data_IF_557857368629
#
_entry.id   IF_557857368629
#
_cell.length_a   1.000
_cell.length_b   1.000
_cell.length_c   1.000
_cell.angle_alpha   90.00
_cell.angle_beta   90.00
_cell.angle_gamma   90.00
#
_symmetry.space_group_name_H-M   'P 1'
#
loop_
_entity.id
_entity.type
_entity.pdbx_description
1 polymer ?
#
# COMPACT_ATOMS: atom_id res chain seq x y z
N UNK A 1 23.89 -18.20 -58.57
CA UNK A 1 23.34 -19.16 -58.69
C UNK A 1 22.52 -19.41 -57.73
N UNK A 2 20.89 -19.50 -57.25
CA UNK A 2 19.71 -19.47 -57.32
C UNK A 2 19.84 -21.29 -56.84
N UNK A 3 18.68 -21.49 -55.57
CA UNK A 3 17.44 -21.47 -55.96
C UNK A 3 16.84 -21.17 -54.21
N UNK A 4 15.79 -20.77 -54.91
CA UNK A 4 14.51 -20.56 -53.55
C UNK A 4 13.64 -21.34 -53.71
N UNK A 5 13.22 -21.95 -52.16
CA UNK A 5 11.57 -22.26 -52.34
C UNK A 5 11.27 -22.10 -50.46
N UNK A 6 10.25 -20.73 -50.46
CA UNK A 6 9.38 -20.55 -50.43
C UNK A 6 8.28 -21.22 -49.67
N UNK A 7 8.04 -20.99 -48.72
CA UNK A 7 6.44 -21.41 -47.91
C UNK A 7 6.48 -20.07 -47.10
N UNK A 8 4.67 -19.79 -47.86
CA UNK A 8 4.57 -18.57 -47.34
C UNK A 8 2.92 -18.67 -46.53
N UNK A 9 3.06 -17.98 -45.60
CA UNK A 9 1.00 -17.64 -44.98
C UNK A 9 1.37 -16.47 -44.46
N UNK A 10 0.33 -15.62 -45.02
CA UNK A 10 -0.57 -14.32 -44.90
C UNK A 10 -1.10 -14.17 -43.91
N UNK A 11 -1.75 -13.66 -43.45
CA UNK A 11 -2.51 -12.42 -41.95
C UNK A 11 -2.36 -11.67 -41.41
N UNK A 12 -2.21 -10.37 -41.61
CA UNK A 12 -3.17 -9.42 -41.66
C UNK A 12 -4.03 -9.68 -40.48
N UNK A 13 -3.90 -7.97 -39.69
CA UNK A 13 -4.95 -7.35 -38.97
C UNK A 13 -4.35 -7.16 -37.71
N UNK A 14 -3.86 -6.12 -37.29
CA UNK A 14 -4.32 -5.24 -35.86
C UNK A 14 -3.49 -4.07 -36.52
N UNK A 15 -4.41 -3.06 -36.99
CA UNK A 15 -5.07 -2.78 -35.89
C UNK A 15 -4.82 -0.90 -35.52
N UNK A 16 -4.42 -0.06 -36.28
CA UNK A 16 -4.56 1.61 -36.08
C UNK A 16 -4.70 1.53 -34.71
N UNK A 17 -4.04 1.66 -33.53
CA UNK A 17 -4.38 2.46 -32.59
C UNK A 17 -3.77 4.00 -32.76
N UNK A 18 -4.50 5.01 -33.27
CA UNK A 18 -4.10 6.44 -33.61
C UNK A 18 -4.07 7.07 -31.69
N UNK A 19 -2.85 7.20 -31.10
CA UNK A 19 -2.59 7.85 -30.09
C UNK A 19 -2.64 9.26 -31.04
N UNK A 20 -4.07 9.83 -30.63
CA UNK A 20 -4.67 11.32 -30.35
C UNK A 20 -4.04 12.05 -29.57
N UNK A 21 -2.92 11.99 -29.23
CA UNK A 21 -1.86 13.34 -28.25
C UNK A 21 -2.43 14.40 -28.93
N UNK A 22 -3.36 14.93 -28.19
CA UNK A 22 -3.88 16.55 -28.41
C UNK A 22 -2.45 17.19 -27.56
N UNK A 23 -1.24 17.68 -28.51
CA UNK A 23 -0.06 18.29 -27.94
C UNK A 23 -1.26 19.58 -27.67
N UNK A 24 -1.09 19.90 -26.10
CA UNK A 24 -1.37 21.27 -25.72
C UNK A 24 0.32 22.37 -26.16
N UNK A 25 -0.10 23.20 -26.99
CA UNK A 25 1.03 24.48 -27.36
C UNK A 25 0.88 25.11 -26.09
N UNK A 26 1.70 25.15 -25.40
CA UNK A 26 2.10 25.85 -24.14
C UNK A 26 1.99 26.95 -24.36
N UNK A 27 0.73 27.84 -24.65
CA UNK A 27 0.83 29.87 -24.21
C UNK A 27 0.46 29.66 -22.61
N UNK A 28 1.66 30.62 -22.74
CA UNK A 28 1.81 31.21 -21.16
C UNK A 28 0.80 32.43 -20.94
N UNK A 29 -0.59 32.16 -20.36
CA UNK A 29 -1.55 32.97 -19.88
C UNK A 29 -2.13 32.25 -18.94
N UNK A 30 -1.88 32.78 -17.84
CA UNK A 30 -2.98 31.64 -16.51
C UNK A 30 -4.54 31.75 -16.99
N UNK A 31 -4.71 30.79 -17.40
CA UNK A 31 -5.83 30.43 -18.20
C UNK A 31 -6.43 30.07 -17.15
N UNK A 32 -7.57 30.62 -16.42
CA UNK A 32 -8.52 30.26 -15.58
C UNK A 32 -9.40 29.22 -15.95
N UNK A 33 -9.22 28.09 -16.18
CA UNK A 33 -10.51 26.83 -16.53
C UNK A 33 -11.83 27.49 -16.64
N UNK A 34 -12.76 26.80 -17.05
CA UNK A 34 -13.97 26.80 -17.26
C UNK A 34 -14.63 26.43 -15.99
N UNK A 35 -13.78 24.71 -15.55
CA UNK A 35 -14.85 24.60 -14.63
C UNK A 35 -13.27 24.87 -13.66
N UNK A 36 -12.93 24.74 -12.41
CA UNK A 36 -12.42 24.93 -11.28
C UNK A 36 -12.73 23.94 -9.74
N UNK A 37 -11.56 23.47 -9.36
CA UNK A 37 -11.53 22.67 -7.59
C UNK A 37 -11.35 23.72 -6.56
N UNK A 38 -12.09 23.55 -5.86
CA UNK A 38 -11.09 24.60 -4.68
C UNK A 38 -10.08 23.24 -3.95
N UNK A 39 -9.96 22.05 -4.20
CA UNK A 39 -8.99 20.99 -3.89
C UNK A 39 -8.60 19.97 -5.30
N UNK A 40 -7.33 19.86 -5.19
CA UNK A 40 -6.75 19.05 -6.38
C UNK A 40 -6.15 17.89 -5.44
N UNK A 41 -5.66 17.37 -4.88
CA UNK A 41 -5.24 16.75 -3.88
C UNK A 41 -5.66 16.59 -2.73
N UNK A 42 -5.30 15.42 -2.08
CA UNK A 42 -5.76 15.18 -0.61
C UNK A 42 -5.55 13.88 0.09
N UNK A 43 -5.15 13.75 1.40
CA UNK A 43 -5.49 12.25 1.73
C UNK A 43 -6.90 12.54 2.74
N UNK A 44 -7.45 10.77 2.37
CA UNK A 44 -8.41 10.67 3.20
C UNK A 44 -8.55 9.46 3.75
N UNK A 45 -10.04 8.98 4.58
CA UNK A 45 -9.94 7.99 4.85
C UNK A 45 -10.97 7.28 4.54
N UNK A 46 -11.04 5.24 4.81
CA UNK A 46 -12.49 5.30 3.85
C UNK A 46 -13.44 5.27 5.39
N UNK A 47 -14.55 5.55 4.57
CA UNK A 47 -15.95 6.17 5.64
C UNK A 47 -16.12 7.58 6.07
N UNK A 48 -15.06 8.51 5.60
CA UNK A 48 -15.14 9.77 5.31
C UNK A 48 -15.71 10.15 4.30
N UNK A 49 -15.89 11.51 4.08
CA UNK A 49 -16.55 11.93 3.07
C UNK A 49 -15.46 13.12 2.21
N UNK A 50 -15.08 12.71 1.04
CA UNK A 50 -14.87 14.44 0.45
C UNK A 50 -15.00 14.94 -0.23
N UNK A 51 -15.08 16.21 0.39
CA UNK A 51 -16.14 17.59 -0.12
C UNK A 51 -15.17 18.43 -0.85
N UNK A 52 -15.42 18.58 -2.11
CA UNK A 52 -15.03 19.67 -3.06
C UNK A 52 -15.99 21.10 -3.40
N UNK A 53 -15.63 22.11 -3.43
CA UNK A 53 -16.57 23.10 -4.31
C UNK A 53 -15.81 23.24 -5.43
N UNK A 54 -16.67 22.90 -6.61
CA UNK A 54 -17.10 23.01 -8.03
C UNK A 54 -17.17 24.59 -8.15
N UNK A 55 -16.45 25.46 -9.35
CA UNK A 55 -16.37 26.78 -9.57
C UNK A 55 -16.84 27.37 -10.77
N UNK A 56 -17.74 27.75 -11.23
CA UNK A 56 -17.19 27.55 -12.86
C UNK A 56 -17.42 29.50 -13.11
N UNK A 57 -16.78 29.72 -14.04
CA UNK A 57 -16.18 30.82 -14.53
C UNK A 57 -16.86 31.31 -15.49
N UNK A 58 -17.44 30.46 -16.53
CA UNK A 58 -19.00 30.82 -17.59
C UNK A 58 -19.82 29.73 -17.69
N UNK A 59 -21.04 29.61 -17.26
CA UNK A 59 -21.33 28.65 -16.75
C UNK A 59 -22.38 28.22 -18.04
N UNK A 60 -22.72 29.29 -18.49
CA UNK A 60 -23.27 29.19 -19.89
C UNK A 60 -22.78 28.49 -20.97
N UNK A 61 -21.73 27.92 -21.19
CA UNK A 61 -20.60 27.33 -21.59
C UNK A 61 -20.75 25.87 -20.96
N UNK A 62 -21.00 25.58 -20.36
CA UNK A 62 -21.21 23.67 -19.99
C UNK A 62 -22.67 23.89 -19.67
N UNK A 63 -23.36 22.56 -20.13
CA UNK A 63 -24.88 22.40 -19.48
C UNK A 63 -24.49 21.26 -18.80
N UNK A 64 -23.43 20.60 -18.65
CA UNK A 64 -23.75 19.33 -17.17
C UNK A 64 -22.23 18.78 -17.30
N UNK A 65 -21.85 18.57 -15.53
CA UNK A 65 -20.59 18.30 -15.36
C UNK A 65 -20.44 16.32 -15.02
N UNK A 66 -19.92 15.66 -16.14
CA UNK A 66 -19.89 14.45 -15.66
C UNK A 66 -18.89 14.07 -15.02
N UNK A 67 -18.83 13.57 -13.58
CA UNK A 67 -17.67 12.95 -12.89
C UNK A 67 -17.60 11.37 -12.74
N UNK A 68 -16.17 10.84 -12.86
CA UNK A 68 -16.23 9.80 -13.17
C UNK A 68 -15.04 9.49 -12.20
N UNK A 69 -14.94 7.83 -11.69
CA UNK A 69 -13.89 7.60 -10.97
C UNK A 69 -12.80 6.80 -11.27
N UNK A 70 -11.63 6.48 -11.02
CA UNK A 70 -10.41 5.64 -11.72
C UNK A 70 -9.75 5.57 -10.09
N UNK A 71 -9.02 4.16 -9.92
CA UNK A 71 -8.53 3.53 -9.07
C UNK A 71 -7.09 3.07 -9.74
N UNK A 72 -6.41 3.26 -9.40
CA UNK A 72 -4.69 3.20 -10.36
C UNK A 72 -4.81 3.34 -11.69
N UNK A 73 -5.26 4.40 -12.09
CA UNK A 73 -5.90 4.33 -13.27
C UNK A 73 -6.66 3.76 -14.37
N UNK A 74 -7.39 2.98 -13.52
CA UNK A 74 -8.09 2.36 -14.30
C UNK A 74 -9.95 2.56 -13.66
N UNK A 75 -10.87 3.26 -14.65
CA UNK A 75 -12.07 3.48 -14.38
C UNK A 75 -13.23 2.07 -14.03
N UNK A 76 -13.62 2.94 -12.84
CA UNK A 76 -14.32 2.34 -12.21
C UNK A 76 -15.81 2.65 -12.75
N UNK A 77 -16.29 1.49 -13.47
CA UNK A 77 -17.37 1.01 -14.50
C UNK A 77 -18.26 1.80 -13.65
N UNK A 78 -19.00 0.98 -12.69
CA UNK A 78 -20.10 1.31 -11.47
C UNK A 78 -20.13 2.56 -11.28
N UNK A 79 -19.30 3.42 -11.68
CA UNK A 79 -19.41 5.06 -10.89
C UNK A 79 -19.45 5.79 -11.99
N UNK A 80 -20.24 6.63 -12.28
CA UNK A 80 -20.80 7.94 -13.11
C UNK A 80 -22.03 8.61 -12.53
N UNK A 81 -21.50 9.88 -12.34
CA UNK A 81 -22.40 11.46 -11.58
C UNK A 81 -22.35 12.36 -12.70
N UNK A 82 -23.58 12.13 -12.87
CA UNK A 82 -23.98 13.83 -13.84
C UNK A 82 -24.83 14.56 -13.52
N UNK A 83 -23.72 15.77 -13.08
CA UNK A 83 -24.36 16.90 -12.28
C UNK A 83 -25.08 18.33 -13.74
N UNK A 84 -26.34 18.49 -13.58
CA UNK A 84 -27.08 19.24 -14.51
C UNK A 84 -26.66 20.92 -13.90
N UNK A 85 -25.77 21.47 -14.54
CA UNK A 85 -25.47 22.93 -14.70
C UNK A 85 -26.44 24.16 -14.11
N UNK A 86 -27.50 24.24 -15.46
CA UNK A 86 -28.74 24.48 -14.82
C UNK A 86 -29.62 24.19 -13.58
N UNK A 87 -29.41 23.32 -12.58
CA UNK A 87 -30.11 22.76 -11.61
C UNK A 87 -29.21 23.22 -10.25
N UNK A 88 -27.86 23.38 -9.91
CA UNK A 88 -27.23 23.86 -9.46
C UNK A 88 -26.54 25.04 -9.00
N UNK A 89 -26.07 25.15 -7.85
CA UNK A 89 -26.07 26.96 -7.35
C UNK A 89 -24.48 27.17 -7.22
N UNK A 90 -23.43 27.40 -8.24
CA UNK A 90 -22.17 27.61 -7.86
C UNK A 90 -21.35 28.82 -7.35
N UNK A 91 -20.22 28.62 -6.08
CA UNK A 91 -20.09 27.24 -6.13
C UNK A 91 -20.78 26.37 -5.53
N UNK A 92 -20.93 25.05 -5.78
CA UNK A 92 -21.38 23.91 -5.46
C UNK A 92 -20.46 22.88 -5.21
N UNK A 93 -20.94 22.50 -4.03
CA UNK A 93 -19.94 21.19 -3.64
C UNK A 93 -20.51 19.56 -3.52
N UNK A 94 -19.47 19.51 -4.26
CA UNK A 94 -19.60 18.36 -4.48
C UNK A 94 -19.02 17.04 -2.98
N UNK A 95 -19.78 16.22 -2.97
CA UNK A 95 -19.59 15.00 -1.70
C UNK A 95 -19.86 13.82 -2.08
N UNK A 96 -18.72 13.39 -1.81
CA UNK A 96 -18.74 11.71 -2.10
C UNK A 96 -18.56 11.16 -1.01
N UNK A 97 -18.62 10.08 -0.53
CA UNK A 97 -17.98 8.81 0.85
C UNK A 97 -16.84 7.96 -0.08
N UNK A 98 -15.81 7.63 1.04
CA UNK A 98 -14.45 7.03 0.19
C UNK A 98 -15.26 5.65 0.84
N UNK A 99 -15.50 4.46 -0.07
CA UNK A 99 -15.78 3.50 0.72
C UNK A 99 -14.62 2.50 0.48
N UNK A 100 -14.99 1.09 0.85
CA UNK A 100 -14.52 -0.19 0.89
C UNK A 100 -13.78 -0.55 -1.24
N UNK A 101 -12.34 -0.60 -0.82
CA UNK A 101 -11.49 -0.65 -2.40
C UNK A 101 -11.51 0.25 -2.81
N UNK A 102 -11.48 1.68 -2.29
CA UNK A 102 -10.79 3.00 -2.67
C UNK A 102 -9.49 3.05 -2.52
N UNK A 103 -9.08 2.36 -1.23
CA UNK A 103 -7.79 2.15 -0.63
C UNK A 103 -6.51 1.06 -1.60
N UNK A 104 -7.08 0.54 -2.41
CA UNK A 104 -6.20 -0.30 -3.66
C UNK A 104 -5.03 0.64 -3.92
N UNK A 105 -5.34 2.14 -4.29
CA UNK A 105 -4.20 2.84 -4.78
C UNK A 105 -5.02 4.51 -4.83
N UNK A 106 -3.82 4.98 -5.79
CA UNK A 106 -4.32 6.14 -5.95
C UNK A 106 -6.00 6.38 -6.59
N UNK A 107 -6.67 6.98 -5.79
CA UNK A 107 -8.13 7.40 -6.07
C UNK A 107 -8.22 8.78 -6.59
N UNK A 108 -8.88 8.80 -8.45
CA UNK A 108 -8.94 9.79 -8.68
C UNK A 108 -10.57 10.36 -9.34
N UNK A 109 -11.39 11.51 -8.97
CA UNK A 109 -12.25 12.06 -9.39
C UNK A 109 -12.39 12.61 -10.46
N UNK A 110 -12.32 12.43 -11.51
CA UNK A 110 -12.36 13.04 -13.05
C UNK A 110 -13.47 13.47 -13.13
N UNK A 111 -13.40 15.31 -13.24
CA UNK A 111 -14.67 16.08 -13.46
C UNK A 111 -14.66 16.80 -14.73
N UNK A 112 -15.24 16.15 -15.93
CA UNK A 112 -15.51 16.96 -17.39
C UNK A 112 -16.78 17.68 -17.65
N UNK A 113 -16.45 19.25 -17.82
CA UNK A 113 -17.31 19.84 -18.15
C UNK A 113 -17.74 19.72 -19.59
N UNK A 114 -19.08 20.02 -19.59
CA UNK A 114 -19.37 19.02 -21.43
C UNK A 114 -20.33 20.25 -21.85
N UNK A 115 -20.43 20.61 -23.15
CA UNK A 115 -21.08 21.74 -23.81
C UNK A 115 -22.95 20.82 -24.15
N UNK A 116 -23.76 21.96 -24.68
CA UNK A 116 -25.08 21.43 -24.95
C UNK A 116 -24.67 19.39 -26.97
N UNK A 117 -23.83 19.80 -26.95
CA UNK A 117 -23.37 18.41 -28.19
C UNK A 117 -22.92 17.74 -27.52
N UNK A 118 -22.48 17.65 -26.12
CA UNK A 118 -21.98 16.35 -25.39
C UNK A 118 -20.53 16.26 -25.51
N UNK A 119 -19.75 17.89 -25.79
CA UNK A 119 -18.51 17.67 -26.11
C UNK A 119 -17.56 18.21 -24.55
N UNK A 120 -16.62 17.27 -24.76
CA UNK A 120 -15.61 18.12 -23.25
C UNK A 120 -15.19 19.31 -23.76
N UNK A 121 -15.46 20.42 -23.07
CA UNK A 121 -14.71 22.08 -22.77
C UNK A 121 -13.75 22.04 -21.95
N UNK A 122 -14.05 21.44 -20.71
CA UNK A 122 -12.80 21.69 -20.00
C UNK A 122 -12.73 20.42 -18.65
N UNK A 123 -12.18 19.64 -17.94
CA UNK A 123 -11.53 18.94 -17.18
C UNK A 123 -11.05 20.05 -16.12
N UNK A 124 -11.00 18.74 -14.87
CA UNK A 124 -10.08 18.84 -13.96
C UNK A 124 -10.20 17.63 -13.19
N UNK A 125 -9.05 17.28 -12.44
CA UNK A 125 -9.57 16.48 -11.14
C UNK A 125 -8.82 16.34 -9.76
N UNK A 126 -9.60 15.73 -9.24
CA UNK A 126 -9.47 15.64 -7.38
C UNK A 126 -8.39 14.25 -7.41
N UNK A 127 -7.17 14.15 -6.94
CA UNK A 127 -6.42 13.17 -6.81
C UNK A 127 -6.42 12.85 -4.99
N UNK A 128 -6.69 11.88 -4.91
CA UNK A 128 -6.76 11.51 -3.83
C UNK A 128 -6.15 10.47 -2.98
N UNK A 129 -5.23 10.92 -1.98
CA UNK A 129 -4.56 8.90 -0.96
C UNK A 129 -5.29 8.66 -0.01
N UNK A 130 -6.37 7.27 -0.42
CA UNK A 130 -7.11 6.84 0.56
C UNK A 130 -6.05 5.73 1.91
N UNK A 131 -6.35 6.38 3.21
CA UNK A 131 -5.21 5.66 4.01
C UNK A 131 -5.89 4.53 4.20
N UNK A 132 -4.95 3.51 4.43
CA UNK A 132 -5.49 1.88 5.10
C UNK A 132 -5.43 1.82 6.24
N UNK A 133 -6.94 1.01 6.77
CA UNK A 133 -6.82 0.86 8.02
C UNK A 133 -5.41 -0.12 8.26
N UNK A 134 -5.46 -0.21 9.64
CA UNK A 134 -3.96 -0.29 10.25
C UNK A 134 -3.77 -2.08 9.67
N UNK A 135 -4.71 -2.95 9.89
CA UNK A 135 -4.57 -4.42 9.25
C UNK A 135 -4.68 -4.52 7.79
N UNK A 136 -5.53 -3.79 6.99
CA UNK A 136 -5.23 -3.63 5.85
C UNK A 136 -3.62 -3.16 5.34
N UNK A 137 -3.70 -2.29 6.32
CA UNK A 137 -2.20 -1.44 5.94
C UNK A 137 -0.93 -2.74 6.26
N UNK A 138 -1.15 -3.40 7.30
CA UNK A 138 0.08 -4.68 7.73
C UNK A 138 0.00 -5.56 6.27
N UNK A 139 -1.29 -6.04 6.01
CA UNK A 139 -1.39 -7.12 4.59
C UNK A 139 -0.95 -6.73 3.72
N UNK A 140 -1.64 -5.17 2.74
CA UNK A 140 -0.64 -5.07 1.94
C UNK A 140 0.31 -4.95 1.57
N UNK A 141 1.47 -5.05 2.15
CA UNK A 141 2.55 -4.64 2.27
C UNK A 141 3.76 -5.51 2.87
N UNK A 142 5.39 -6.13 2.18
CA UNK A 142 6.00 -6.67 3.27
C UNK A 142 6.76 -5.59 3.86
N UNK A 143 7.75 -5.61 5.08
CA UNK A 143 7.95 -4.89 6.11
C UNK A 143 9.36 -5.30 6.41
N UNK A 144 9.94 -4.45 5.81
CA UNK A 144 11.82 -4.56 6.37
C UNK A 144 12.23 -3.48 7.09
N UNK A 145 12.91 -3.49 8.24
CA UNK A 145 13.58 -2.69 9.28
C UNK A 145 14.80 -1.84 8.74
N UNK A 146 14.00 -0.70 9.54
CA UNK A 146 14.70 0.12 8.57
C UNK A 146 15.35 0.71 10.01
N UNK A 147 15.16 0.50 11.37
CA UNK A 147 16.42 0.77 12.52
C UNK A 147 15.64 -0.04 13.99
N UNK A 148 16.79 -0.26 14.73
CA UNK A 148 16.41 -0.43 15.94
C UNK A 148 17.39 -0.47 16.80
N UNK A 149 16.62 0.41 17.81
CA UNK A 149 16.74 1.28 18.62
C UNK A 149 17.05 0.51 20.07
N UNK A 150 18.11 0.40 20.79
CA UNK A 150 18.40 -0.10 21.77
C UNK A 150 19.18 0.99 22.77
N UNK A 151 18.97 1.53 24.12
CA UNK A 151 19.54 2.62 24.32
C UNK A 151 19.77 3.83 24.22
N UNK A 152 18.94 4.44 22.92
CA UNK A 152 19.38 5.33 21.86
C UNK A 152 20.36 5.56 21.27
N UNK A 153 20.50 4.32 20.76
CA UNK A 153 21.75 4.00 19.75
C UNK A 153 20.97 3.10 18.63
N UNK A 154 21.31 2.71 17.46
CA UNK A 154 20.76 2.31 15.86
C UNK A 154 21.25 1.00 16.12
N UNK A 155 20.74 -0.20 16.75
CA UNK A 155 22.16 -1.06 16.89
C UNK A 155 21.56 -2.48 15.37
N UNK A 156 20.62 -1.55 14.78
CA UNK A 156 20.25 -2.37 13.46
C UNK A 156 20.93 -3.02 12.49
N UNK A 157 22.00 -4.15 12.56
CA UNK A 157 22.61 -4.47 11.43
C UNK A 157 22.39 -4.98 10.11
N UNK A 158 23.15 -4.98 9.81
CA UNK A 158 22.77 -4.96 7.78
C UNK A 158 22.38 -5.97 7.16
N UNK A 159 22.39 -7.58 8.26
CA UNK A 159 21.66 -8.55 8.49
C UNK A 159 19.96 -8.42 8.55
N UNK A 160 19.88 -7.87 9.81
CA UNK A 160 18.28 -7.85 9.89
C UNK A 160 17.90 -6.72 9.25
N UNK A 161 18.40 -5.76 8.63
CA UNK A 161 17.71 -4.93 7.76
C UNK A 161 17.71 -5.35 6.17
N UNK A 162 17.99 -6.53 6.18
CA UNK A 162 17.94 -7.11 4.54
C UNK A 162 16.80 -8.27 4.51
N UNK A 163 16.32 -8.82 5.89
CA UNK A 163 15.06 -9.64 5.94
C UNK A 163 13.40 -9.00 5.84
N UNK A 164 13.05 -9.59 5.31
CA UNK A 164 11.76 -8.73 4.20
C UNK A 164 10.54 -9.82 5.25
N UNK A 165 9.82 -9.29 5.91
CA UNK A 165 8.84 -9.61 7.06
C UNK A 165 7.54 -9.75 6.13
N UNK A 166 6.62 -10.69 6.00
CA UNK A 166 5.53 -11.07 5.71
C UNK A 166 4.61 -11.65 6.11
N UNK A 167 3.36 -10.95 6.81
CA UNK A 167 1.91 -10.96 6.90
C UNK A 167 1.23 -11.39 6.17
N UNK A 168 0.06 -12.34 6.32
CA UNK A 168 -0.53 -13.00 5.69
C UNK A 168 -1.95 -13.08 6.33
N UNK A 169 -3.14 -12.99 5.68
CA UNK A 169 -4.68 -13.05 5.89
C UNK A 169 -4.89 -14.14 6.42
N UNK A 170 -4.24 -15.46 6.60
CA UNK A 170 -4.69 -16.38 7.50
C UNK A 170 -3.70 -16.46 8.60
N UNK A 171 -3.05 -15.44 8.88
CA UNK A 171 -2.21 -15.41 10.24
C UNK A 171 -0.97 -16.45 9.99
N UNK A 172 -0.62 -16.21 8.75
CA UNK A 172 0.62 -16.79 8.90
C UNK A 172 1.55 -15.72 8.82
N UNK A 173 3.12 -16.31 9.63
CA UNK A 173 3.60 -15.12 9.03
C UNK A 173 4.81 -15.12 8.33
N UNK A 174 5.82 -14.90 7.82
CA UNK A 174 6.75 -15.69 6.64
C UNK A 174 8.19 -14.44 6.83
N UNK A 175 9.25 -14.80 6.77
CA UNK A 175 10.27 -13.94 6.28
C UNK A 175 11.19 -14.76 5.26
N UNK A 176 11.79 -13.95 4.49
CA UNK A 176 13.08 -13.96 3.35
C UNK A 176 13.99 -13.54 4.31
N UNK A 177 14.95 -14.25 4.45
CA UNK A 177 16.57 -14.00 5.04
C UNK A 177 17.24 -12.83 4.63
N UNK A 178 16.60 -12.02 3.27
CA UNK A 178 17.78 -11.61 2.72
C UNK A 178 19.18 -12.48 2.19
N UNK A 179 20.23 -12.00 1.91
CA UNK A 179 21.76 -12.57 1.18
C UNK A 179 22.47 -12.16 2.38
N UNK A 180 22.34 -11.56 3.11
CA UNK A 180 23.39 -10.61 4.11
C UNK A 180 22.77 -11.64 5.61
N UNK A 181 23.43 -12.44 5.86
CA UNK A 181 23.42 -13.67 7.24
C UNK A 181 24.28 -12.77 8.36
N UNK A 182 23.81 -12.72 9.47
CA UNK A 182 24.37 -12.53 10.83
C UNK A 182 25.85 -13.83 10.93
N UNK A 183 26.76 -13.29 12.01
CA UNK A 183 28.07 -14.02 11.43
C UNK A 183 27.82 -15.74 11.98
N UNK A 184 26.77 -15.62 12.44
CA UNK A 184 26.11 -17.54 13.12
C UNK A 184 25.26 -17.67 12.27
N UNK A 185 24.53 -17.08 11.57
CA UNK A 185 23.14 -17.04 10.47
C UNK A 185 22.21 -17.65 11.30
N UNK A 186 22.33 -16.83 12.63
CA UNK A 186 20.79 -17.01 13.51
C UNK A 186 19.72 -17.27 12.95
N UNK A 187 19.35 -16.23 12.29
CA UNK A 187 18.20 -16.24 11.26
C UNK A 187 17.84 -17.64 10.82
N UNK A 188 18.64 -18.68 10.39
CA UNK A 188 18.43 -19.57 9.55
C UNK A 188 18.26 -21.00 10.89
N UNK A 189 17.87 -20.91 12.36
CA UNK A 189 17.90 -21.67 12.86
C UNK A 189 16.12 -21.16 13.78
N UNK A 190 15.34 -20.21 13.03
CA UNK A 190 14.01 -19.93 12.95
C UNK A 190 13.12 -20.09 12.20
N UNK A 191 11.88 -21.07 12.75
CA UNK A 191 10.91 -21.20 11.79
C UNK A 191 9.91 -20.31 12.29
N UNK A 192 9.44 -19.54 11.47
CA UNK A 192 8.62 -18.49 11.50
C UNK A 192 6.81 -19.46 10.99
N UNK A 193 5.82 -19.02 12.11
CA UNK A 193 4.78 -19.27 11.82
C UNK A 193 3.86 -19.00 11.86
N UNK A 194 3.11 -17.77 13.10
CA UNK A 194 2.31 -17.16 13.01
C UNK A 194 2.12 -15.41 13.13
N UNK A 195 1.22 -14.95 13.21
CA UNK A 195 1.28 -13.59 14.00
C UNK A 195 -0.02 -13.56 14.57
N UNK A 196 -0.22 -12.15 15.55
CA UNK A 196 -1.71 -12.15 16.19
C UNK A 196 -1.56 -10.75 16.71
N UNK A 197 -2.70 -10.31 16.71
CA UNK A 197 -2.88 -8.91 17.28
C UNK A 197 -4.07 -8.76 18.33
N UNK A 198 -3.93 -7.70 18.93
CA UNK A 198 -5.02 -7.12 20.07
C UNK A 198 -5.25 -5.64 19.57
N UNK A 199 -6.69 -5.75 19.22
CA UNK A 199 -7.57 -4.28 18.54
C UNK A 199 -8.29 -3.57 20.06
N UNK A 200 -8.20 -2.34 19.58
CA UNK A 200 -8.88 -1.55 20.36
C UNK A 200 -9.63 -0.57 19.54
N UNK A 201 -10.72 -1.07 19.30
CA UNK A 201 -11.44 -0.35 18.53
C UNK A 201 -10.93 -0.52 17.02
N UNK A 202 -10.61 0.21 16.53
CA UNK A 202 -10.08 0.03 14.56
C UNK A 202 -8.81 0.22 14.76
N UNK A 203 -8.24 0.43 16.40
CA UNK A 203 -6.48 0.56 16.86
C UNK A 203 -5.78 -0.56 16.53
N UNK A 204 -4.62 -1.03 16.00
CA UNK A 204 -3.90 -2.30 16.50
C UNK A 204 -3.06 -1.64 18.36
N UNK A 205 -3.54 -2.56 19.14
CA UNK A 205 -2.42 -2.08 20.52
C UNK A 205 -1.24 -3.14 20.57
N UNK A 206 -1.57 -4.48 20.52
CA UNK A 206 -0.41 -4.97 20.11
C UNK A 206 0.22 -5.88 18.67
N UNK A 207 1.33 -6.02 18.35
CA UNK A 207 1.27 -7.53 17.73
C UNK A 207 2.20 -8.37 18.05
N UNK A 208 2.13 -9.67 17.96
CA UNK A 208 2.92 -10.63 18.46
C UNK A 208 3.10 -11.51 17.12
N UNK A 209 4.19 -11.50 17.19
CA UNK A 209 4.57 -12.81 16.03
C UNK A 209 5.34 -14.28 17.05
N UNK A 210 5.02 -15.26 16.29
CA UNK A 210 5.29 -16.46 16.95
C UNK A 210 6.11 -17.59 15.83
N UNK A 211 7.32 -17.88 16.40
CA UNK A 211 8.07 -18.50 16.26
C UNK A 211 8.87 -20.05 16.77
N UNK A 212 9.27 -20.84 16.19
CA UNK A 212 10.01 -21.72 16.83
C UNK A 212 11.67 -22.00 16.92
N UNK A 213 12.42 -22.40 16.90
CA UNK A 213 13.77 -22.35 16.50
C UNK A 213 14.28 -23.70 17.23
N UNK A 214 15.58 -23.97 16.99
CA UNK A 214 16.15 -25.33 16.54
C UNK A 214 16.59 -25.70 18.42
N UNK A 215 16.85 -25.12 19.09
CA UNK A 215 17.16 -25.09 20.59
C UNK A 215 16.01 -25.40 21.41
N UNK A 216 14.38 -24.74 20.57
CA UNK A 216 13.28 -25.37 21.98
C UNK A 216 11.91 -25.79 20.59
N UNK A 217 12.17 -26.43 19.71
CA UNK A 217 11.73 -26.66 18.59
C UNK A 217 10.30 -27.33 18.99
N UNK A 218 10.03 -27.90 19.87
CA UNK A 218 8.33 -27.88 20.42
C UNK A 218 7.91 -27.40 21.47
N UNK A 219 8.19 -25.56 21.33
CA UNK A 219 7.79 -24.68 22.38
C UNK A 219 7.62 -23.70 21.35
N UNK A 220 6.61 -22.77 21.37
CA UNK A 220 6.17 -21.78 20.45
C UNK A 220 6.83 -20.84 21.29
N UNK A 221 7.79 -19.75 20.40
CA UNK A 221 8.36 -18.69 21.05
C UNK A 221 7.64 -17.46 20.95
N UNK A 222 7.34 -16.81 21.97
CA UNK A 222 6.32 -15.45 21.40
C UNK A 222 7.13 -14.31 21.46
N UNK A 223 7.31 -13.32 20.93
CA UNK A 223 7.82 -11.81 20.46
C UNK A 223 6.55 -10.95 20.55
N UNK A 224 6.40 -10.30 21.99
CA UNK A 224 5.35 -9.31 21.83
C UNK A 224 5.68 -7.83 22.04
N UNK A 225 4.62 -7.13 20.99
CA UNK A 225 4.92 -5.68 20.41
C UNK A 225 4.28 -4.95 20.92
N UNK A 226 4.23 -3.88 21.56
CA UNK A 226 3.67 -2.83 21.97
C UNK A 226 2.89 -1.75 20.20
N UNK A 227 2.02 -1.92 19.84
CA UNK A 227 1.92 -1.20 18.47
C UNK A 227 1.70 0.44 18.44
N UNK A 228 3.08 1.17 18.49
CA UNK A 228 3.48 2.58 19.02
C UNK A 228 2.42 3.42 17.59
N UNK A 229 2.98 2.69 16.14
CA UNK A 229 2.39 3.53 14.78
C UNK A 229 2.30 2.15 14.25
N UNK A 230 1.25 2.58 13.27
CA UNK A 230 0.82 1.61 12.24
C UNK A 230 -0.22 2.65 11.39
N UNK A 231 0.34 2.86 10.56
CA UNK A 231 -0.10 4.14 9.42
C UNK A 231 1.09 4.49 8.51
N UNK A 232 0.56 5.63 7.53
CA UNK A 232 1.32 6.47 6.69
C UNK A 232 2.68 5.66 6.35
N UNK A 233 2.17 4.62 5.95
CA UNK A 233 3.74 3.44 4.87
C UNK A 233 4.54 3.30 6.14
N UNK A 234 4.50 3.11 7.64
CA UNK A 234 5.58 3.04 8.75
C UNK A 234 4.80 1.97 9.71
N UNK A 235 5.82 0.81 10.18
CA UNK A 235 5.25 0.90 11.50
C UNK A 235 6.26 0.73 12.45
N UNK A 236 6.20 1.11 13.79
CA UNK A 236 6.93 1.22 14.65
C UNK A 236 6.19 0.76 16.14
N UNK A 237 7.54 -0.81 15.97
CA UNK A 237 6.96 -1.36 17.16
C UNK A 237 7.94 -1.53 18.66
N UNK A 238 6.92 -1.43 19.59
CA UNK A 238 8.62 -1.88 20.75
C UNK A 238 7.87 -3.11 21.47
N UNK A 239 9.18 -3.96 21.96
CA UNK A 239 9.46 -4.94 22.75
C UNK A 239 10.31 -4.17 24.03
N UNK A 240 10.20 -5.41 25.07
CA UNK A 240 10.98 -5.45 25.95
C UNK A 240 11.69 -6.66 26.53
N UNK A 241 12.93 -6.93 26.36
CA UNK A 241 13.40 -8.15 26.24
C UNK A 241 14.50 -8.51 26.95
N UNK A 242 15.02 -9.20 27.40
CA UNK A 242 15.88 -9.55 28.24
C UNK A 242 17.41 -9.66 27.68
N UNK A 243 18.15 -8.71 27.67
CA UNK A 243 19.62 -8.13 27.22
C UNK A 243 20.65 -8.65 28.23
N UNK A 244 20.28 -9.01 29.07
CA UNK A 244 21.33 -9.02 30.90
C UNK A 244 22.49 -9.68 30.02
N UNK A 245 22.98 -10.68 29.25
CA UNK A 245 23.48 -11.75 28.69
C UNK A 245 24.62 -11.00 27.80
N UNK A 246 24.49 -9.76 27.43
CA UNK A 246 24.92 -8.84 26.57
C UNK A 246 26.31 -8.17 27.11
N UNK A 247 26.09 -7.81 28.70
CA UNK A 247 27.30 -7.53 29.80
C UNK A 247 26.55 -6.50 30.42
N UNK A 248 27.36 -5.87 31.37
CA UNK A 248 26.96 -5.08 32.23
C UNK A 248 26.02 -3.66 31.98
N UNK A 249 26.19 -3.52 31.24
CA UNK A 249 25.32 -2.11 30.31
C UNK A 249 24.09 -2.76 30.34
N UNK A 250 23.62 -3.68 30.29
CA UNK A 250 22.10 -4.74 29.48
C UNK A 250 21.28 -4.78 30.97
N UNK A 251 20.37 -4.99 30.94
CA UNK A 251 19.21 -5.13 31.73
C UNK A 251 18.64 -6.30 31.23
N UNK A 252 17.78 -6.96 32.17
CA UNK A 252 16.47 -8.16 31.81
C UNK A 252 15.12 -7.71 30.94
N UNK A 253 14.83 -6.17 31.18
CA UNK A 253 13.94 -5.85 30.60
C UNK A 253 14.26 -4.51 29.71
N UNK A 254 15.06 -4.58 28.35
CA UNK A 254 15.70 -3.95 27.64
C UNK A 254 14.74 -2.58 26.68
N UNK A 255 14.23 -1.71 26.69
CA UNK A 255 13.30 -1.39 25.47
C UNK A 255 14.19 -1.51 24.40
N UNK A 256 13.27 -1.98 23.30
CA UNK A 256 14.15 -2.21 22.02
C UNK A 256 12.40 -1.52 21.15
N UNK A 257 12.92 -1.00 20.08
CA UNK A 257 12.42 0.36 19.36
C UNK A 257 13.05 -0.15 17.66
N UNK A 258 11.87 -0.43 17.12
CA UNK A 258 11.76 -1.06 15.68
C UNK A 258 11.12 -0.14 14.87
N UNK A 259 11.74 -0.15 13.84
CA UNK A 259 11.38 1.04 13.07
C UNK A 259 11.23 0.12 11.53
N UNK A 260 9.60 -0.08 10.85
CA UNK A 260 10.04 -0.83 9.77
C UNK A 260 9.16 0.07 8.75
N UNK A 261 9.96 -0.22 7.34
CA UNK A 261 9.10 0.76 6.30
C UNK A 261 9.11 -0.48 4.96
N UNK A 262 7.86 -0.14 4.30
CA UNK A 262 6.49 -1.15 3.53
C UNK A 262 7.69 -1.36 2.43
N UNK A 263 7.65 -2.09 1.78
CA UNK A 263 7.77 -2.84 0.69
C UNK A 263 7.03 -3.57 0.06
N UNK A 264 6.85 -3.35 -1.70
CA UNK A 264 5.52 -3.64 -2.49
C UNK A 264 5.82 -5.67 -2.36
N UNK A 265 4.55 -6.14 -2.17
CA UNK A 265 4.59 -7.39 -2.48
C UNK A 265 4.95 -7.76 -3.91
N UNK A 266 6.01 -8.84 -3.68
CA UNK A 266 6.48 -9.63 -4.90
C UNK A 266 6.41 -11.13 -5.29
N UNK A 267 5.88 -11.46 -5.88
CA UNK A 267 5.58 -12.76 -6.56
C UNK A 267 6.68 -13.50 -6.58
N UNK A 268 8.32 -12.91 -6.46
CA UNK A 268 9.83 -13.89 -6.13
C UNK A 268 9.76 -13.98 -4.90
N UNK A 269 8.92 -13.20 -3.62
CA UNK A 269 8.78 -13.70 -2.28
C UNK A 269 9.12 -14.84 -1.99
N UNK A 270 10.60 -15.48 -1.31
CA UNK A 270 10.57 -16.52 -1.20
C UNK A 270 11.46 -17.12 0.31
N UNK A 271 10.22 -17.43 0.91
CA UNK A 271 10.02 -17.72 2.52
C UNK A 271 11.44 -18.57 2.23
N UNK A 272 11.82 -18.11 3.67
CA UNK A 272 13.23 -18.66 4.11
C UNK A 272 14.47 -18.95 2.59
N UNK A 273 14.65 -18.22 2.00
CA UNK A 273 15.19 -18.44 0.62
C UNK A 273 14.85 -19.45 0.17
N UNK A 274 13.93 -20.20 0.22
CA UNK A 274 13.33 -21.59 -0.62
C UNK A 274 14.04 -22.91 0.51
N UNK A 275 14.67 -22.55 1.33
CA UNK A 275 14.46 -23.47 2.71
C UNK A 275 13.25 -23.97 3.38
N UNK A 276 13.59 -25.25 3.32
CA UNK A 276 12.14 -25.85 4.04
C UNK A 276 11.98 -25.21 5.87
N UNK A 277 11.05 -24.56 6.06
CA UNK A 277 10.96 -23.84 7.36
C UNK A 277 10.58 -24.87 8.76
N UNK A 278 10.26 -26.35 8.10
CA UNK A 278 9.57 -26.92 8.69
C UNK A 278 10.68 -28.18 8.76
N UNK A 279 12.08 -27.84 8.63
CA UNK A 279 13.01 -28.43 8.87
C UNK A 279 13.71 -28.61 10.39
N UNK A 280 13.33 -27.84 11.16
CA UNK A 280 13.24 -27.08 12.88
C UNK A 280 11.98 -27.20 13.31
N UNK A 281 10.70 -27.31 12.89
CA UNK A 281 9.58 -27.47 13.86
C UNK A 281 9.02 -28.86 13.99
N UNK A 282 8.96 -29.54 15.19
CA UNK A 282 8.82 -29.96 16.16
C UNK A 282 7.05 -30.66 16.44
N UNK A 283 6.59 -28.81 16.47
CA UNK A 283 5.02 -29.09 16.67
C UNK A 283 4.34 -28.14 15.97
N UNK A 284 2.68 -28.78 15.65
CA UNK A 284 2.30 -28.51 14.67
C UNK A 284 2.38 -26.82 14.88
N UNK A 285 2.34 -25.63 13.60
CA UNK A 285 1.97 -24.56 13.28
C UNK A 285 0.63 -24.52 13.34
N UNK A 286 0.10 -23.83 14.36
CA UNK A 286 -1.37 -23.57 14.21
C UNK A 286 -1.80 -22.16 14.09
N UNK A 287 -1.75 -21.24 13.60
CA UNK A 287 -2.15 -20.10 13.09
C UNK A 287 -3.61 -19.52 13.42
N UNK A 288 -4.04 -18.44 14.95
CA UNK A 288 -4.63 -18.21 15.63
C UNK A 288 -5.02 -19.03 16.66
N UNK A 289 -4.62 -20.01 17.11
CA UNK A 289 -5.01 -21.00 18.72
C UNK A 289 -3.45 -20.18 19.46
N UNK A 290 -2.60 -19.23 19.18
CA UNK A 290 -1.58 -19.18 20.45
C UNK A 290 -1.84 -18.31 21.61
#
# INVERSE_FOLDING_TARGET
MKTLKKIIFISIVLGMISSLIISCKSDDKQQTGLLTLSILEGKIKIGDYVSVELSLSHPDLISKIVVKKSIEGKEVSSYLKELNVKELSFPYTFTEEIIAGDENGILVYSFYGMDENNSVVDAADLVLTVELAQIPLLLKYDWVLASQTIKGEDTATPDLKDDIHRFNSDLTWQVDWGFIFSSAALETLNSYCAWQVTMDGATVKTLSTIHYNVFSPSQALMTHYNVLQLSDRKMILESYQDLSGLGDGYSSNERVLEVYTPVSKTEDFTPYRGQNPDNYIVASCNPGSY
#
